data_IF_159333569353
#
_entry.id   IF_159333569353
#
_cell.length_a   1.000
_cell.length_b   1.000
_cell.length_c   1.000
_cell.angle_alpha   90.00
_cell.angle_beta   90.00
_cell.angle_gamma   90.00
#
_symmetry.space_group_name_H-M   'P 1'
#
loop_
_entity.id
_entity.type
_entity.pdbx_description
1 polymer ?
#
# COMPACT_ATOMS: atom_id res chain seq x y z
N UNK A 1 41.22 -37.12 3.82
CA UNK A 1 41.49 -35.96 3.44
C UNK A 1 40.32 -34.94 3.36
N UNK A 2 39.67 -33.83 3.37
CA UNK A 2 38.92 -33.36 4.16
C UNK A 2 38.00 -32.62 2.85
N UNK A 3 36.98 -32.50 2.74
CA UNK A 3 35.63 -31.77 2.93
C UNK A 3 35.42 -30.18 2.15
N UNK A 4 35.92 -29.38 1.51
CA UNK A 4 35.72 -28.37 0.80
C UNK A 4 35.56 -28.15 -0.58
N UNK A 5 34.58 -28.88 -1.14
CA UNK A 5 33.96 -28.46 -2.44
C UNK A 5 32.95 -28.19 -2.33
N UNK A 6 32.12 -28.09 -1.58
CA UNK A 6 30.48 -27.90 -1.02
C UNK A 6 30.26 -26.35 -1.10
N UNK A 7 31.03 -25.64 -0.55
CA UNK A 7 30.81 -24.27 0.65
C UNK A 7 30.74 -22.93 -0.52
N UNK A 8 31.57 -22.95 -1.68
CA UNK A 8 31.66 -22.09 -2.43
C UNK A 8 30.63 -21.67 -3.78
N UNK A 9 29.55 -23.02 -3.49
CA UNK A 9 28.66 -22.45 -4.54
C UNK A 9 26.84 -21.96 -3.73
N UNK A 10 26.76 -22.27 -2.49
CA UNK A 10 25.92 -22.05 -1.80
C UNK A 10 25.71 -20.39 -1.36
N UNK A 11 27.18 -19.90 -1.53
CA UNK A 11 27.05 -18.44 -0.55
C UNK A 11 27.14 -17.30 -1.55
N UNK A 12 27.13 -17.95 -3.71
CA UNK A 12 26.70 -17.16 -4.66
C UNK A 12 25.29 -16.91 -4.68
N UNK A 13 24.02 -18.10 -4.15
CA UNK A 13 23.14 -17.85 -4.61
C UNK A 13 22.31 -17.33 -3.05
N UNK A 14 22.98 -16.79 -2.06
CA UNK A 14 22.45 -16.34 -1.18
C UNK A 14 21.98 -14.57 -1.18
N UNK A 15 22.61 -13.76 -2.13
CA UNK A 15 23.34 -12.48 -2.24
C UNK A 15 22.28 -11.69 -2.88
N UNK A 16 21.04 -12.38 -3.35
CA UNK A 16 20.10 -10.64 -4.39
C UNK A 16 18.83 -10.71 -3.16
N UNK A 17 18.66 -11.39 -1.85
CA UNK A 17 17.57 -10.69 -1.17
C UNK A 17 17.75 -10.18 -0.99
N UNK A 18 19.49 -9.59 -0.11
CA UNK A 18 19.06 -8.30 0.95
C UNK A 18 18.69 -6.78 0.44
N UNK A 19 18.20 -6.42 -0.71
CA UNK A 19 17.81 -5.48 -1.50
C UNK A 19 16.25 -5.39 -1.22
N UNK A 20 15.33 -6.18 -0.67
CA UNK A 20 14.02 -5.97 -0.56
C UNK A 20 13.98 -4.62 0.32
N UNK A 21 14.27 -3.36 -0.25
CA UNK A 21 13.42 -2.67 -0.08
C UNK A 21 12.94 -1.43 1.13
N UNK A 22 14.23 -1.21 1.90
CA UNK A 22 13.94 -0.42 2.90
C UNK A 22 13.14 1.00 2.21
N UNK A 23 12.44 1.29 1.79
CA UNK A 23 11.73 2.69 2.24
C UNK A 23 11.20 2.88 3.57
N UNK A 24 11.56 4.27 4.23
CA UNK A 24 11.21 4.72 5.02
C UNK A 24 9.83 5.02 4.93
N UNK A 25 8.97 4.47 6.43
CA UNK A 25 7.16 4.26 5.98
C UNK A 25 6.49 5.71 6.37
N UNK A 26 5.96 5.93 4.90
CA UNK A 26 5.75 7.75 4.97
C UNK A 26 4.51 7.86 5.92
N UNK A 27 4.48 9.05 6.74
CA UNK A 27 3.66 9.05 7.63
C UNK A 27 2.69 10.46 7.26
N UNK A 28 1.25 10.63 7.80
CA UNK A 28 0.66 11.81 7.72
C UNK A 28 0.54 12.91 8.79
N UNK A 29 1.64 13.96 8.25
CA UNK A 29 1.97 14.71 9.72
C UNK A 29 0.97 16.19 9.49
N UNK A 30 0.57 16.64 10.43
CA UNK A 30 -0.05 18.52 10.73
C UNK A 30 0.29 19.14 11.93
N UNK A 31 0.86 19.69 12.21
CA UNK A 31 1.51 20.52 13.05
C UNK A 31 0.46 20.55 14.39
N UNK A 32 0.27 20.73 15.31
CA UNK A 32 -0.40 20.88 16.44
C UNK A 32 -1.56 19.73 16.65
N UNK A 33 -1.65 18.82 15.62
CA UNK A 33 -2.73 18.27 15.85
C UNK A 33 -2.24 16.65 16.96
N UNK A 34 -3.21 16.08 17.37
CA UNK A 34 -2.85 15.23 18.54
C UNK A 34 -3.29 13.76 17.52
N UNK A 35 -2.38 12.39 17.98
CA UNK A 35 -2.53 11.07 17.36
C UNK A 35 -3.44 10.87 17.03
N UNK A 36 -4.56 10.93 18.12
CA UNK A 36 -5.97 10.51 18.10
C UNK A 36 -7.07 11.44 17.20
N UNK A 37 -6.68 12.55 17.19
CA UNK A 37 -7.49 13.09 16.15
C UNK A 37 -6.95 13.35 14.70
N UNK A 38 -5.62 12.78 14.34
CA UNK A 38 -4.77 11.87 12.97
C UNK A 38 -5.77 10.95 12.69
N UNK A 39 -5.91 9.97 13.67
CA UNK A 39 -6.27 8.74 12.93
C UNK A 39 -7.75 8.98 12.94
N UNK A 40 -9.18 9.54 13.42
CA UNK A 40 -10.14 10.12 13.16
C UNK A 40 -10.14 10.37 11.99
N UNK A 41 -9.58 11.85 11.58
CA UNK A 41 -9.27 12.52 10.48
C UNK A 41 -8.93 11.39 9.11
N UNK A 42 -7.85 10.31 9.29
CA UNK A 42 -7.51 9.76 8.23
C UNK A 42 -8.97 8.13 8.20
N UNK A 43 -8.82 8.30 9.04
CA UNK A 43 -10.66 6.97 9.54
C UNK A 43 -11.88 7.83 8.43
N UNK A 44 -11.88 9.12 8.62
CA UNK A 44 -13.14 9.98 7.70
C UNK A 44 -12.33 10.00 6.43
N UNK A 45 -11.12 10.11 6.04
CA UNK A 45 -10.83 10.15 4.71
C UNK A 45 -10.55 8.84 3.73
N UNK A 46 -10.62 8.04 4.85
CA UNK A 46 -11.13 6.35 4.42
C UNK A 46 -12.37 6.60 3.95
N UNK A 47 -13.29 6.54 4.73
CA UNK A 47 -14.44 6.52 4.19
C UNK A 47 -15.21 7.02 3.24
N UNK A 48 -14.61 8.95 2.92
CA UNK A 48 -15.03 9.59 1.95
C UNK A 48 -14.37 8.72 0.60
N UNK A 49 -12.57 8.60 0.86
CA UNK A 49 -12.59 7.80 -0.72
C UNK A 49 -12.73 6.28 -1.00
N UNK A 50 -13.14 6.05 -0.36
CA UNK A 50 -13.95 4.28 -0.69
C UNK A 50 -15.46 4.60 -0.91
N UNK A 51 -16.06 5.51 -0.74
CA UNK A 51 -17.49 5.62 -1.43
C UNK A 51 -17.26 6.37 -2.41
N UNK A 52 -15.83 7.30 -2.92
CA UNK A 52 -15.80 7.93 -4.01
C UNK A 52 -15.31 6.84 -4.93
N UNK A 53 -14.86 5.99 -4.60
CA UNK A 53 -14.08 4.99 -5.61
C UNK A 53 -15.30 4.25 -6.34
N UNK A 54 -16.23 3.49 -5.07
CA UNK A 54 -17.66 2.55 -5.08
C UNK A 54 -18.18 3.21 -6.61
N UNK A 55 -18.29 4.30 -6.34
CA UNK A 55 -19.63 5.26 -7.14
C UNK A 55 -18.78 5.62 -8.90
N UNK A 56 -17.33 4.98 -8.71
CA UNK A 56 -16.98 5.17 -10.01
C UNK A 56 -16.52 3.63 -10.34
N UNK A 57 -15.89 2.85 -9.69
CA UNK A 57 -16.02 1.56 -10.32
C UNK A 57 -16.72 0.38 -9.11
N UNK A 58 -17.66 0.63 -9.63
CA UNK A 58 -18.34 -0.63 -8.84
C UNK A 58 -18.16 -2.20 -8.68
N UNK A 59 -18.02 -2.57 -8.42
CA UNK A 59 -18.65 -4.10 -8.00
C UNK A 59 -19.61 -4.88 -8.48
N UNK A 60 -19.43 -4.60 -10.31
CA UNK A 60 -20.05 -5.65 -10.63
C UNK A 60 -19.20 -6.78 -11.28
N UNK A 61 -19.98 -7.85 -11.24
CA UNK A 61 -19.52 -9.42 -11.99
C UNK A 61 -19.99 -8.96 -13.56
N UNK A 62 -19.28 -9.46 -14.15
CA UNK A 62 -19.55 -8.87 -15.69
C UNK A 62 -20.19 -10.60 -16.26
N UNK A 63 -21.74 -9.78 -16.30
CA UNK A 63 -22.83 -10.81 -16.58
C UNK A 63 -22.44 -11.98 -17.78
N UNK A 64 -21.33 -11.42 -18.48
CA UNK A 64 -20.65 -11.66 -20.37
C UNK A 64 -19.51 -12.54 -19.96
N UNK A 65 -18.94 -12.37 -18.42
CA UNK A 65 -17.67 -12.91 -19.11
C UNK A 65 -17.63 -14.11 -17.82
N UNK A 66 -17.43 -15.45 -18.24
CA UNK A 66 -17.08 -16.82 -17.10
C UNK A 66 -16.09 -17.24 -17.01
N UNK A 67 -15.54 -18.33 -15.97
CA UNK A 67 -14.60 -18.39 -15.60
C UNK A 67 -13.20 -17.61 -15.09
N UNK A 68 -12.13 -17.94 -16.20
CA UNK A 68 -10.63 -17.20 -15.68
C UNK A 68 -10.82 -15.98 -16.58
N UNK A 69 -11.68 -15.33 -17.37
CA UNK A 69 -11.99 -14.12 -17.66
C UNK A 69 -12.49 -13.11 -17.34
N UNK A 70 -13.93 -13.73 -16.58
CA UNK A 70 -14.62 -12.98 -15.21
C UNK A 70 -13.73 -12.61 -14.44
N UNK A 71 -12.44 -13.31 -13.93
CA UNK A 71 -11.86 -13.56 -12.79
C UNK A 71 -11.01 -12.58 -13.26
N UNK A 72 -10.18 -12.23 -14.31
CA UNK A 72 -9.58 -11.20 -14.62
C UNK A 72 -9.99 -9.86 -14.82
N UNK A 73 -11.05 -9.73 -15.51
CA UNK A 73 -11.89 -8.62 -15.22
C UNK A 73 -12.27 -7.69 -14.13
N UNK A 74 -12.84 -8.41 -13.17
CA UNK A 74 -13.00 -8.44 -11.65
C UNK A 74 -11.52 -7.52 -11.04
N UNK A 75 -10.58 -8.75 -11.03
CA UNK A 75 -9.31 -8.13 -9.99
C UNK A 75 -8.76 -6.93 -11.36
N UNK A 76 -9.05 -6.44 -12.20
CA UNK A 76 -8.48 -5.23 -13.33
C UNK A 76 -9.66 -3.99 -12.44
N UNK A 77 -11.04 -4.36 -12.54
CA UNK A 77 -11.76 -3.22 -11.82
C UNK A 77 -11.15 -2.98 -10.48
N UNK A 78 -11.04 -4.19 -9.52
CA UNK A 78 -10.19 -3.99 -8.00
C UNK A 78 -9.13 -3.32 -7.74
N UNK A 79 -8.49 -3.26 -8.93
CA UNK A 79 -6.74 -3.04 -9.18
C UNK A 79 -7.28 -1.15 -9.23
N UNK A 80 -8.15 -0.93 -10.17
CA UNK A 80 -8.72 0.23 -10.53
C UNK A 80 -9.35 0.89 -9.52
N UNK A 81 -10.19 0.12 -8.75
CA UNK A 81 -10.54 0.86 -7.66
C UNK A 81 -9.93 1.13 -6.35
N UNK A 82 -8.75 0.47 -6.28
CA UNK A 82 -7.67 0.72 -5.43
C UNK A 82 -7.00 2.17 -5.21
N UNK A 83 -6.54 2.13 -6.86
CA UNK A 83 -5.65 3.14 -7.71
C UNK A 83 -6.33 4.83 -6.91
N UNK A 84 -7.91 4.63 -7.52
CA UNK A 84 -8.53 5.45 -7.20
C UNK A 84 -8.96 6.36 -5.68
N UNK A 85 -9.07 5.01 -4.91
CA UNK A 85 -9.61 5.33 -3.07
C UNK A 85 -7.87 5.92 -2.79
N UNK A 86 -6.54 5.40 -3.20
CA UNK A 86 -5.38 5.92 -2.92
C UNK A 86 -5.64 6.97 -3.50
N UNK A 87 -5.79 7.74 -4.67
CA UNK A 87 -5.75 9.16 -4.69
C UNK A 87 -7.09 10.22 -4.03
N UNK A 88 -7.90 9.77 -3.96
CA UNK A 88 -9.00 10.10 -3.15
C UNK A 88 -8.63 10.49 -1.68
N UNK A 89 -8.11 9.70 -0.78
CA UNK A 89 -7.51 9.77 0.45
C UNK A 89 -6.55 10.59 0.82
N UNK A 90 -5.65 10.78 -0.47
CA UNK A 90 -4.32 11.41 0.02
C UNK A 90 -4.70 12.89 -0.79
N UNK A 91 -5.68 13.35 -1.77
CA UNK A 91 -6.62 14.63 -1.90
C UNK A 91 -7.15 14.94 -0.28
N UNK A 92 -7.95 13.67 0.38
CA UNK A 92 -8.79 14.20 1.69
C UNK A 92 -7.55 14.81 2.59
N UNK A 93 -6.78 13.81 2.81
CA UNK A 93 -5.57 14.45 3.26
C UNK A 93 -4.97 15.61 3.53
N UNK A 94 -4.16 15.43 2.30
CA UNK A 94 -4.05 17.50 1.77
C UNK A 94 -5.32 18.54 1.96
N UNK A 95 -6.33 18.11 1.75
CA UNK A 95 -7.46 19.07 1.99
C UNK A 95 -7.62 20.04 3.52
N UNK A 96 -7.58 18.62 4.26
CA UNK A 96 -7.15 18.90 5.73
C UNK A 96 -5.97 19.50 6.44
N UNK A 97 -5.18 19.47 5.52
CA UNK A 97 -3.86 20.13 5.58
C UNK A 97 -2.70 19.06 5.94
N UNK A 98 -2.89 17.90 5.74
CA UNK A 98 -1.62 16.98 6.21
C UNK A 98 -0.51 17.10 5.11
N UNK A 99 0.68 16.70 5.80
CA UNK A 99 1.78 16.55 4.26
C UNK A 99 2.45 14.95 4.78
N UNK A 100 2.91 14.88 4.10
CA UNK A 100 2.97 13.32 4.04
C UNK A 100 5.01 13.35 4.35
N UNK A 101 5.11 12.99 5.48
CA UNK A 101 6.87 12.94 5.83
C UNK A 101 7.24 11.74 6.28
N UNK A 102 8.44 11.05 6.04
CA UNK A 102 9.53 9.64 6.56
C UNK A 102 8.93 9.95 7.62
N UNK A 103 8.53 8.97 8.50
CA UNK A 103 8.29 8.42 9.55
C UNK A 103 9.73 8.49 10.64
N UNK A 104 9.60 9.31 11.67
CA UNK A 104 10.68 8.84 12.33
C UNK A 104 11.70 7.92 12.43
N UNK A 105 12.65 7.28 12.62
CA UNK A 105 12.96 5.53 12.64
C UNK A 105 12.67 5.60 14.32
N UNK A 106 12.35 3.64 14.32
CA UNK A 106 11.77 2.88 15.55
C UNK A 106 13.21 3.35 16.38
N UNK A 107 12.60 3.34 17.67
CA UNK A 107 13.87 3.46 18.58
C UNK A 107 14.19 2.07 19.02
N UNK A 108 15.67 2.45 18.85
CA UNK A 108 16.40 1.04 19.14
C UNK A 108 16.05 0.78 20.55
N UNK A 109 15.56 -0.63 20.26
CA UNK A 109 15.26 -1.86 21.67
C UNK A 109 16.21 -2.42 21.56
#
# INVERSE_FOLDING_TARGET
MPGWATVGKIILLMLPVALAACTAPMEWEKPGVSKSTAATDQSDCHIIAQSQAMRIYPSYMSTYASGAAAMASQQHTDTDRAVAEAGYFESCMRDKGYVRRSAPPPPNR
#
